data_IF_284538639765
#
_entry.id   IF_284538639765
#
_cell.length_a   1.000
_cell.length_b   1.000
_cell.length_c   1.000
_cell.angle_alpha   90.00
_cell.angle_beta   90.00
_cell.angle_gamma   90.00
#
_symmetry.space_group_name_H-M   'P 1'
#
loop_
_entity.id
_entity.type
_entity.pdbx_description
1 polymer ?
#
# COMPACT_ATOMS: atom_id res chain seq x y z
N UNK A 1 -28.73 7.30 -19.36
CA UNK A 1 -29.15 6.82 -17.70
C UNK A 1 -28.14 7.60 -17.11
N UNK A 2 -28.17 7.25 -15.99
CA UNK A 2 -27.30 7.90 -14.76
C UNK A 2 -25.86 7.86 -15.04
N UNK A 3 -25.44 9.55 -14.31
CA UNK A 3 -24.26 9.66 -13.94
C UNK A 3 -23.41 8.89 -12.62
N UNK A 4 -21.98 8.66 -12.85
CA UNK A 4 -21.10 8.31 -11.49
C UNK A 4 -21.74 7.06 -10.82
N UNK A 5 -20.51 6.40 -10.69
CA UNK A 5 -19.43 5.87 -9.46
C UNK A 5 -18.04 5.08 -9.94
N UNK A 6 -17.66 6.86 -10.60
CA UNK A 6 -16.52 6.55 -10.06
C UNK A 6 -15.95 7.30 -9.01
N UNK A 7 -15.89 6.14 -8.02
CA UNK A 7 -15.91 6.04 -6.74
C UNK A 7 -14.20 6.17 -6.41
N UNK A 8 -13.20 7.10 -7.14
CA UNK A 8 -12.22 7.89 -6.50
C UNK A 8 -12.02 8.02 -5.12
N UNK A 9 -12.17 6.95 -4.36
CA UNK A 9 -11.95 7.63 -2.73
C UNK A 9 -11.02 8.65 -3.11
N UNK A 10 -11.41 9.88 -2.79
CA UNK A 10 -10.61 11.07 -2.56
C UNK A 10 -10.33 11.06 -0.98
N UNK A 11 -9.76 10.08 -0.54
CA UNK A 11 -8.40 9.87 0.52
C UNK A 11 -7.52 10.57 0.09
N UNK A 12 -6.42 11.48 0.50
CA UNK A 12 -4.78 11.86 -0.14
C UNK A 12 -4.22 10.40 -0.12
N UNK A 13 -4.06 10.21 -1.32
CA UNK A 13 -3.40 9.33 -1.98
C UNK A 13 -1.60 9.42 -1.12
N UNK A 14 -1.83 8.34 0.22
CA UNK A 14 -0.75 8.53 0.86
C UNK A 14 0.05 7.89 0.06
N UNK A 15 1.43 8.89 -0.06
CA UNK A 15 2.68 7.83 -1.17
C UNK A 15 3.68 8.26 -0.78
N UNK A 16 3.99 7.35 0.40
CA UNK A 16 5.46 7.25 1.32
C UNK A 16 6.10 6.24 0.66
N UNK A 17 7.53 6.56 0.99
CA UNK A 17 8.82 5.46 0.03
C UNK A 17 8.52 4.21 0.85
N UNK A 18 9.45 3.51 0.33
CA UNK A 18 9.27 2.05 0.63
C UNK A 18 9.75 1.82 2.13
N UNK A 19 10.79 2.81 2.78
CA UNK A 19 11.30 2.92 4.38
C UNK A 19 10.29 3.59 5.01
N UNK A 20 9.68 4.69 4.62
CA UNK A 20 8.38 4.73 5.70
C UNK A 20 7.16 4.45 5.43
N UNK A 21 6.79 3.35 4.63
CA UNK A 21 5.75 2.41 4.47
C UNK A 21 6.39 0.97 5.58
N UNK A 22 7.71 0.87 5.70
CA UNK A 22 7.72 -0.01 6.49
C UNK A 22 8.19 0.25 7.68
N UNK A 23 8.33 2.03 8.36
CA UNK A 23 7.94 2.21 9.50
C UNK A 23 6.50 2.69 9.93
N UNK A 24 5.85 2.50 9.15
CA UNK A 24 4.36 2.75 9.31
C UNK A 24 3.34 1.68 8.99
N UNK A 25 4.06 0.26 9.24
CA UNK A 25 3.80 -0.84 8.87
C UNK A 25 2.38 -0.96 9.86
N UNK A 26 2.37 -0.62 10.84
CA UNK A 26 1.33 -1.12 11.66
C UNK A 26 0.30 -0.16 11.82
N UNK A 27 -0.25 1.15 11.00
CA UNK A 27 -0.95 1.63 10.29
C UNK A 27 -1.52 1.04 9.52
N UNK A 28 -1.26 -0.22 8.50
CA UNK A 28 -1.99 -1.02 7.95
C UNK A 28 -2.28 -2.04 8.87
N UNK A 29 -1.92 -2.62 10.12
CA UNK A 29 -2.27 -4.00 10.50
C UNK A 29 -1.25 -4.75 9.98
N UNK A 30 -0.27 -4.56 9.92
CA UNK A 30 1.03 -5.34 9.41
C UNK A 30 2.23 -5.10 9.96
N UNK A 31 3.25 -6.50 9.92
CA UNK A 31 4.22 -5.97 10.53
C UNK A 31 5.33 -5.38 9.87
N UNK A 32 6.44 -4.88 10.13
CA UNK A 32 7.98 -4.23 9.38
C UNK A 32 8.43 -5.09 8.56
N UNK A 33 8.60 -6.67 8.63
CA UNK A 33 8.92 -7.14 8.34
C UNK A 33 7.66 -7.95 6.72
N UNK A 34 6.63 -8.31 7.13
CA UNK A 34 5.50 -8.07 5.94
C UNK A 34 5.95 -6.74 5.12
N UNK A 35 5.44 -5.73 5.40
CA UNK A 35 5.51 -4.46 4.61
C UNK A 35 7.18 -4.58 3.94
N UNK A 36 7.81 -5.18 4.41
CA UNK A 36 9.50 -4.76 4.04
C UNK A 36 9.37 -6.11 2.61
N UNK A 37 8.51 -7.07 2.99
CA UNK A 37 8.77 -8.36 1.90
C UNK A 37 7.58 -8.19 1.15
N UNK A 38 6.32 -7.81 1.20
CA UNK A 38 5.14 -6.92 0.48
C UNK A 38 5.59 -6.10 -1.11
N UNK A 39 7.39 -5.23 0.21
CA UNK A 39 7.92 -4.24 -1.11
C UNK A 39 9.45 -4.60 -1.63
N UNK A 40 9.41 -6.08 -1.58
CA UNK A 40 10.85 -6.24 -1.51
C UNK A 40 10.76 -5.89 -2.96
N UNK A 41 10.56 -5.99 -3.86
CA UNK A 41 10.98 -5.42 -5.51
C UNK A 41 10.60 -3.97 -5.64
N UNK A 42 9.84 -2.86 -4.49
CA UNK A 42 10.01 -2.10 -4.73
C UNK A 42 11.67 -0.96 -4.63
N UNK A 43 12.51 -0.51 -5.26
CA UNK A 43 13.01 0.80 -4.47
C UNK A 43 12.82 1.47 -3.30
N UNK A 44 13.98 1.64 -2.78
CA UNK A 44 14.05 2.63 -1.25
C UNK A 44 13.32 4.10 -1.48
N UNK A 45 13.57 4.42 -3.09
CA UNK A 45 13.71 5.94 -3.27
C UNK A 45 11.86 6.06 -3.92
N UNK A 46 11.20 4.69 -4.25
CA UNK A 46 9.65 4.80 -4.99
C UNK A 46 8.83 5.26 -3.86
N UNK A 47 8.05 6.07 -4.31
CA UNK A 47 7.45 6.08 -4.14
C UNK A 47 6.05 5.86 -4.24
N UNK A 48 5.52 4.60 -3.04
CA UNK A 48 4.62 3.85 -3.38
C UNK A 48 2.86 4.21 -2.50
N UNK A 49 1.98 4.54 -3.50
CA UNK A 49 0.81 4.90 -2.75
C UNK A 49 0.16 3.72 -2.08
N UNK A 50 -0.65 3.94 -0.89
CA UNK A 50 -1.24 3.22 0.15
C UNK A 50 -1.78 2.46 -1.01
N UNK A 51 -2.48 1.87 -1.34
CA UNK A 51 -3.40 0.93 -2.30
C UNK A 51 -2.81 -0.16 -3.11
N UNK A 52 -1.56 0.33 -3.32
CA UNK A 52 -0.33 -0.73 -3.91
C UNK A 52 0.09 -1.23 -2.87
N UNK A 53 0.80 -0.82 -1.74
CA UNK A 53 0.46 -1.23 -0.40
C UNK A 53 -0.03 -2.06 -0.23
N UNK A 54 -1.35 -1.86 0.06
CA UNK A 54 -2.17 -2.88 0.44
C UNK A 54 -2.32 -3.78 -0.59
N UNK A 55 -2.67 -3.84 -1.64
CA UNK A 55 -2.43 -5.03 -2.91
C UNK A 55 -1.98 -5.88 -2.82
N UNK A 56 -0.09 -5.52 -2.56
CA UNK A 56 0.58 -6.09 -2.33
C UNK A 56 1.32 -6.98 -0.66
N UNK A 57 0.53 -6.55 0.03
CA UNK A 57 0.94 -6.94 1.57
C UNK A 57 -0.45 -8.21 1.38
N UNK A 58 -1.92 -8.08 1.17
CA UNK A 58 -3.11 -9.21 0.85
C UNK A 58 -2.30 -10.15 -0.10
N UNK A 59 -1.49 -10.04 -1.13
CA UNK A 59 -0.93 -10.90 -2.15
C UNK A 59 0.56 -11.66 -1.05
N UNK A 60 1.10 -10.78 -0.05
CA UNK A 60 2.50 -11.13 0.47
C UNK A 60 1.68 -12.31 1.48
N UNK A 61 0.49 -12.06 2.13
CA UNK A 61 0.20 -13.11 3.24
C UNK A 61 -0.90 -14.12 2.53
N UNK A 62 -0.66 -14.03 1.35
CA UNK A 62 -1.78 -14.94 0.55
C UNK A 62 -3.30 -14.98 0.86
N UNK A 63 -3.82 -14.11 0.66
CA UNK A 63 -4.76 -13.42 0.73
C UNK A 63 -5.19 -13.30 -1.03
N UNK A 64 -6.25 -14.38 -1.31
CA UNK A 64 -7.28 -13.89 -2.93
C UNK A 64 -8.18 -13.28 -2.61
#
# INVERSE_FOLDING_TARGET
MAVRKEQKSDAPETRRTKQEWIESAASLKAERFEMAGALFDVKENDLVAEGDVKRRLVRYKGGE
#
